data_IF_689116866517
#
_entry.id   IF_689116866517
#
_cell.length_a   1.000
_cell.length_b   1.000
_cell.length_c   1.000
_cell.angle_alpha   90.00
_cell.angle_beta   90.00
_cell.angle_gamma   90.00
#
_symmetry.space_group_name_H-M   'P 1'
#
loop_
_entity.id
_entity.type
_entity.pdbx_description
1 polymer ?
#
# COMPACT_ATOMS: atom_id res chain seq x y z
N UNK A 1 30.11 2.12 47.80
CA UNK A 1 31.03 3.12 48.44
C UNK A 1 32.73 3.96 47.27
N UNK A 2 32.37 4.60 47.34
CA UNK A 2 33.43 6.00 46.57
C UNK A 2 33.22 5.76 44.86
N UNK A 3 32.88 6.63 44.21
CA UNK A 3 33.19 7.80 43.57
C UNK A 3 34.38 7.91 43.25
N UNK A 4 34.83 8.74 42.16
CA UNK A 4 34.38 10.01 41.36
C UNK A 4 34.90 9.81 39.86
N UNK A 5 33.94 10.18 39.07
CA UNK A 5 34.23 11.93 38.26
C UNK A 5 35.38 12.48 38.30
N UNK A 6 35.79 13.07 36.92
CA UNK A 6 35.25 13.95 36.46
C UNK A 6 35.83 14.38 35.17
N UNK A 7 35.54 14.84 34.02
CA UNK A 7 35.16 16.18 33.09
C UNK A 7 34.23 17.27 32.46
N UNK A 8 34.58 18.34 32.06
CA UNK A 8 33.07 19.17 32.35
C UNK A 8 33.77 19.73 31.02
N UNK A 9 32.86 21.01 30.41
CA UNK A 9 32.84 21.80 29.55
C UNK A 9 32.77 22.02 28.44
N UNK A 10 31.79 22.46 27.36
CA UNK A 10 31.84 23.33 26.80
C UNK A 10 30.13 24.71 26.83
N UNK A 11 30.60 25.71 27.17
CA UNK A 11 29.48 26.62 26.90
C UNK A 11 29.51 27.45 25.44
N UNK A 12 28.66 27.98 24.86
CA UNK A 12 28.10 28.83 23.88
C UNK A 12 27.36 29.77 23.98
N UNK A 13 27.22 31.60 24.56
CA UNK A 13 26.60 32.47 23.83
C UNK A 13 26.61 32.85 22.69
N UNK A 14 26.20 33.91 21.95
CA UNK A 14 24.58 34.80 22.54
C UNK A 14 24.66 35.15 21.05
N UNK A 15 23.24 35.82 21.11
CA UNK A 15 23.20 36.65 19.85
C UNK A 15 21.53 36.27 19.23
N UNK A 16 20.50 37.39 19.02
CA UNK A 16 20.05 38.15 19.07
C UNK A 16 19.07 39.73 19.36
N UNK A 17 18.71 40.37 19.30
CA UNK A 17 17.53 41.36 19.73
C UNK A 17 16.33 41.13 18.92
N UNK A 18 15.14 40.63 19.53
CA UNK A 18 13.62 42.29 19.76
C UNK A 18 13.31 43.20 18.57
N UNK A 19 12.22 43.44 18.99
CA UNK A 19 10.88 44.18 18.51
C UNK A 19 10.38 42.96 17.75
N UNK A 20 8.67 43.03 17.83
CA UNK A 20 7.59 43.67 18.89
C UNK A 20 6.49 44.15 17.72
N UNK A 21 5.16 43.15 17.92
CA UNK A 21 4.48 44.06 17.37
C UNK A 21 3.26 43.25 17.98
N UNK A 22 1.85 44.32 18.47
CA UNK A 22 1.08 44.42 19.15
C UNK A 22 -0.20 43.85 18.14
N UNK A 23 -1.68 43.17 18.29
CA UNK A 23 -2.68 43.95 18.48
C UNK A 23 -3.36 43.11 18.94
N UNK A 24 -4.65 42.39 19.73
CA UNK A 24 -5.57 42.03 20.21
C UNK A 24 -6.99 42.46 19.20
N UNK A 25 -7.76 41.58 18.81
CA UNK A 25 -9.00 41.93 18.91
C UNK A 25 -10.23 40.58 19.61
N UNK A 26 -11.02 40.92 20.39
CA UNK A 26 -11.70 40.07 20.94
C UNK A 26 -13.56 40.76 20.42
N UNK A 27 -13.94 39.61 20.63
CA UNK A 27 -15.43 39.93 20.54
C UNK A 27 -16.66 40.57 19.64
N UNK A 28 -17.54 40.64 19.39
CA UNK A 28 -18.71 40.30 20.18
C UNK A 28 -19.78 39.57 19.42
N UNK A 29 -21.02 38.13 19.77
CA UNK A 29 -22.13 38.20 19.13
C UNK A 29 -22.86 38.46 18.48
N UNK A 30 -24.10 38.11 17.53
CA UNK A 30 -25.22 38.38 17.78
C UNK A 30 -26.08 37.06 17.02
N UNK A 31 -27.27 37.04 18.12
CA UNK A 31 -28.11 35.65 17.66
C UNK A 31 -29.48 36.00 16.58
N UNK A 32 -29.74 35.17 16.19
CA UNK A 32 -31.38 34.97 16.06
C UNK A 32 -31.34 33.99 15.02
N UNK A 33 -32.00 32.68 15.39
CA UNK A 33 -33.51 31.81 15.34
C UNK A 33 -34.38 31.80 14.85
N UNK A 34 -35.17 30.35 15.08
CA UNK A 34 -36.23 29.96 14.29
C UNK A 34 -36.18 29.70 12.89
N UNK A 35 -36.69 28.62 12.50
CA UNK A 35 -37.76 27.65 12.42
C UNK A 35 -38.64 28.06 11.26
N UNK A 36 -39.08 27.17 10.42
CA UNK A 36 -40.50 26.19 10.17
C UNK A 36 -40.31 25.49 9.02
N UNK A 37 -40.58 24.71 8.99
CA UNK A 37 -42.19 23.60 7.63
C UNK A 37 -41.14 23.40 6.54
N UNK A 38 -41.34 22.57 5.72
CA UNK A 38 -41.12 21.88 4.55
C UNK A 38 -42.37 21.94 3.64
N UNK A 39 -42.56 21.56 2.41
CA UNK A 39 -41.70 20.65 1.81
C UNK A 39 -42.30 21.58 0.04
N UNK A 40 -41.78 21.48 -1.02
CA UNK A 40 -42.00 21.17 -2.37
C UNK A 40 -41.91 22.39 -3.22
N UNK A 41 -40.78 22.78 -4.26
CA UNK A 41 -41.21 23.09 -5.90
C UNK A 41 -40.25 22.86 -6.53
N UNK A 42 -40.48 21.68 -7.81
CA UNK A 42 -39.43 21.67 -8.74
C UNK A 42 -39.19 22.46 -9.79
N UNK A 43 -37.58 22.73 -9.62
CA UNK A 43 -37.76 24.15 -10.86
C UNK A 43 -36.51 23.40 -11.90
N UNK A 44 -36.69 23.20 -12.68
CA UNK A 44 -35.81 22.43 -13.68
C UNK A 44 -34.39 23.69 -14.20
N UNK A 45 -33.19 23.11 -14.17
CA UNK A 45 -31.77 24.29 -14.57
C UNK A 45 -31.33 22.96 -15.76
N UNK A 46 -31.72 23.17 -16.70
CA UNK A 46 -31.57 22.46 -17.99
C UNK A 46 -30.39 23.67 -18.71
N UNK A 47 -29.31 22.50 -18.98
CA UNK A 47 -27.96 22.92 -20.16
C UNK A 47 -27.07 22.96 -19.65
N UNK A 48 -26.33 22.20 -19.88
CA UNK A 48 -24.84 22.26 -20.55
C UNK A 48 -23.98 20.99 -20.86
N UNK A 49 -24.64 19.60 -20.81
CA UNK A 49 -23.75 18.68 -21.69
C UNK A 49 -23.33 18.51 -22.86
N UNK A 50 -22.10 19.22 -23.12
CA UNK A 50 -21.20 19.24 -24.28
C UNK A 50 -21.53 18.29 -25.11
N UNK A 51 -21.77 17.89 -26.27
CA UNK A 51 -21.92 16.48 -26.87
C UNK A 51 -20.34 15.93 -27.50
N UNK A 52 -20.32 15.01 -27.03
CA UNK A 52 -19.25 13.58 -27.45
C UNK A 52 -20.43 12.66 -28.25
N UNK A 53 -20.81 13.48 -29.67
CA UNK A 53 -21.52 12.12 -30.18
C UNK A 53 -20.39 11.33 -30.77
N UNK A 54 -20.52 10.07 -30.43
CA UNK A 54 -19.89 8.77 -31.04
C UNK A 54 -20.26 8.96 -32.26
N UNK A 55 -19.57 8.26 -33.32
CA UNK A 55 -20.02 8.24 -34.36
C UNK A 55 -21.20 7.63 -34.58
N UNK A 56 -21.88 6.58 -33.81
CA UNK A 56 -22.94 5.82 -33.49
C UNK A 56 -23.88 6.90 -33.87
N UNK A 57 -23.88 8.07 -32.78
CA UNK A 57 -25.17 8.58 -32.23
C UNK A 57 -25.56 9.65 -33.84
N UNK A 58 -24.65 9.52 -34.76
CA UNK A 58 -24.71 10.38 -35.61
C UNK A 58 -25.89 9.51 -36.91
N UNK A 59 -25.45 8.50 -36.67
CA UNK A 59 -25.88 7.47 -37.53
C UNK A 59 -27.72 7.04 -37.68
N UNK A 60 -28.08 7.26 -36.34
CA UNK A 60 -29.17 6.89 -35.32
C UNK A 60 -30.46 8.02 -36.13
N UNK A 61 -29.96 9.34 -36.05
CA UNK A 61 -31.06 9.92 -36.32
C UNK A 61 -30.96 10.48 -37.97
N UNK A 62 -30.57 9.20 -38.59
CA UNK A 62 -30.88 9.33 -40.15
C UNK A 62 -31.80 7.92 -40.46
N UNK A 63 -32.41 7.26 -39.51
CA UNK A 63 -33.55 5.66 -38.87
C UNK A 63 -32.15 4.79 -39.55
N UNK A 64 -31.00 4.78 -39.68
CA UNK A 64 -30.37 3.45 -40.38
C UNK A 64 -29.91 2.95 -39.43
N UNK A 65 -30.39 1.65 -38.83
CA UNK A 65 -30.32 0.50 -37.54
C UNK A 65 -29.19 -0.53 -38.56
N UNK A 66 -28.01 -0.25 -37.88
CA UNK A 66 -27.12 -1.24 -38.79
C UNK A 66 -27.83 -2.86 -38.37
N UNK A 67 -28.01 -3.72 -39.57
CA UNK A 67 -28.18 -4.72 -39.38
C UNK A 67 -28.18 -5.96 -38.06
N UNK A 68 -28.60 -6.92 -37.45
CA UNK A 68 -28.46 -7.80 -36.30
C UNK A 68 -26.78 -8.30 -37.04
N UNK A 69 -27.00 -8.67 -37.96
CA UNK A 69 -25.83 -9.29 -38.66
C UNK A 69 -24.04 -8.64 -38.70
N UNK A 70 -24.36 -7.05 -38.84
CA UNK A 70 -23.57 -6.38 -38.95
C UNK A 70 -22.55 -6.02 -37.39
N UNK A 71 -23.90 -6.06 -36.64
CA UNK A 71 -23.59 -5.88 -35.20
C UNK A 71 -22.61 -7.38 -34.68
N UNK A 72 -23.40 -8.50 -34.98
CA UNK A 72 -22.62 -9.78 -34.91
C UNK A 72 -21.09 -10.11 -35.48
N UNK A 73 -21.19 -9.20 -36.72
CA UNK A 73 -19.39 -9.63 -37.32
C UNK A 73 -18.75 -8.36 -36.84
N UNK A 74 -19.41 -7.45 -36.41
CA UNK A 74 -18.38 -6.56 -35.96
C UNK A 74 -17.78 -6.63 -34.57
N UNK A 75 -18.55 -8.05 -33.61
CA UNK A 75 -18.58 -8.42 -32.22
C UNK A 75 -17.23 -9.67 -32.33
N UNK A 76 -17.87 -10.35 -33.13
CA UNK A 76 -17.24 -11.20 -34.06
C UNK A 76 -15.52 -10.82 -34.32
N UNK A 77 -15.06 -9.74 -34.96
CA UNK A 77 -13.97 -9.33 -35.71
C UNK A 77 -13.71 -8.10 -34.22
N UNK A 78 -13.94 -7.74 -33.25
CA UNK A 78 -13.15 -7.72 -31.97
C UNK A 78 -12.88 -8.96 -31.11
N UNK A 79 -13.94 -10.14 -31.26
CA UNK A 79 -13.02 -11.07 -30.56
C UNK A 79 -12.20 -12.03 -31.04
N UNK A 80 -12.45 -11.65 -32.35
CA UNK A 80 -10.95 -12.56 -33.54
C UNK A 80 -9.85 -11.47 -33.38
N UNK A 81 -10.12 -10.64 -33.19
CA UNK A 81 -8.64 -9.38 -33.29
C UNK A 81 -8.12 -8.99 -31.45
N UNK A 82 -9.10 -9.41 -30.24
CA UNK A 82 -8.57 -9.70 -29.60
C UNK A 82 -7.90 -11.18 -29.05
N UNK A 83 -8.33 -12.36 -29.65
CA UNK A 83 -7.67 -13.56 -30.01
C UNK A 83 -6.25 -13.84 -30.54
N UNK A 84 -6.44 -13.14 -31.55
CA UNK A 84 -5.48 -13.08 -32.44
C UNK A 84 -4.06 -12.42 -31.52
N UNK A 85 -3.81 -11.27 -30.75
CA UNK A 85 -2.88 -10.77 -29.97
C UNK A 85 -2.62 -12.13 -28.59
N UNK A 86 -3.29 -12.62 -28.13
CA UNK A 86 -2.66 -14.17 -27.63
C UNK A 86 -2.27 -15.00 -27.62
N UNK A 87 -1.65 -15.11 -28.94
CA UNK A 87 -0.88 -16.23 -29.85
C UNK A 87 0.54 -15.52 -30.27
N UNK A 88 1.16 -14.56 -29.92
CA UNK A 88 2.38 -13.87 -30.00
C UNK A 88 2.99 -14.29 -28.85
N UNK A 89 4.52 -14.64 -28.88
CA UNK A 89 5.27 -15.89 -27.96
C UNK A 89 5.37 -14.42 -26.97
N UNK A 90 5.22 -13.81 -25.32
CA UNK A 90 5.38 -12.75 -24.53
C UNK A 90 7.18 -13.21 -24.58
N UNK A 91 7.92 -11.77 -24.28
CA UNK A 91 8.78 -12.25 -23.52
C UNK A 91 8.90 -11.85 -22.43
N UNK A 92 9.75 -12.85 -21.20
CA UNK A 92 9.33 -12.67 -20.15
C UNK A 92 11.01 -12.46 -19.74
N UNK A 93 11.45 -11.63 -18.84
CA UNK A 93 12.34 -11.19 -18.23
C UNK A 93 12.19 -10.83 -16.77
N UNK A 94 13.28 -11.46 -16.38
CA UNK A 94 13.69 -11.49 -15.18
C UNK A 94 14.74 -10.50 -14.32
N UNK A 95 14.22 -9.79 -12.97
CA UNK A 95 14.58 -8.78 -12.29
C UNK A 95 15.14 -9.25 -11.18
N UNK A 96 16.33 -9.19 -10.50
CA UNK A 96 15.99 -9.37 -9.04
C UNK A 96 16.22 -7.81 -8.10
N UNK A 97 15.17 -7.87 -7.51
CA UNK A 97 15.09 -6.41 -6.41
C UNK A 97 15.14 -7.03 -5.42
N UNK A 98 16.78 -5.98 -4.34
CA UNK A 98 16.47 -6.54 -2.64
C UNK A 98 15.74 -5.64 -1.80
N UNK A 99 15.29 -6.24 -0.90
CA UNK A 99 14.08 -5.11 -0.04
C UNK A 99 15.57 -4.41 0.75
N UNK A 100 15.16 -2.69 0.49
CA UNK A 100 15.82 -2.22 1.24
C UNK A 100 15.58 -2.23 2.76
N UNK A 101 16.70 -2.52 4.01
CA UNK A 101 16.08 -2.72 4.84
C UNK A 101 17.35 -2.27 6.05
N UNK A 102 18.21 -1.15 6.45
CA UNK A 102 19.12 -0.73 7.20
C UNK A 102 19.37 -1.21 8.62
N UNK A 103 18.04 -1.10 9.00
CA UNK A 103 18.37 -1.58 10.59
C UNK A 103 17.31 -2.80 10.99
N UNK A 104 17.46 -3.80 9.79
CA UNK A 104 16.70 -4.97 10.27
C UNK A 104 15.43 -5.21 10.53
N UNK A 105 14.73 -4.74 10.51
CA UNK A 105 12.80 -4.39 10.92
C UNK A 105 12.26 -5.72 9.92
N UNK A 106 11.55 -6.35 11.09
CA UNK A 106 10.80 -7.17 10.80
C UNK A 106 9.66 -6.49 9.73
N UNK A 107 9.17 -7.70 8.36
CA UNK A 107 8.61 -6.85 7.40
C UNK A 107 7.76 -8.25 7.08
N UNK A 108 6.42 -7.72 6.31
CA UNK A 108 6.19 -9.02 5.51
C UNK A 108 5.63 -8.48 4.60
N UNK A 109 5.98 -8.91 3.36
CA UNK A 109 5.58 -9.09 2.17
C UNK A 109 4.35 -10.08 1.10
N UNK A 110 3.37 -8.92 0.46
CA UNK A 110 2.10 -9.87 0.33
C UNK A 110 1.87 -9.45 -1.27
N UNK A 111 0.53 -10.18 -1.65
CA UNK A 111 -0.65 -9.66 -2.88
C UNK A 111 -1.82 -9.51 -2.13
N UNK A 112 -2.61 -8.36 -2.37
CA UNK A 112 -4.20 -8.20 -2.16
C UNK A 112 -4.67 -7.99 -3.14
N UNK A 113 -6.17 -7.36 -2.98
CA UNK A 113 -6.19 -6.46 -4.34
C UNK A 113 -7.58 -5.58 -3.74
N UNK A 114 -8.04 -4.65 -4.12
CA UNK A 114 -8.72 -3.60 -3.68
C UNK A 114 -8.69 -2.04 -2.98
N UNK A 115 -8.59 -1.19 -3.19
CA UNK A 115 -8.14 0.23 -2.64
C UNK A 115 -7.82 -0.16 -0.43
N UNK A 116 -9.24 -0.54 -0.20
CA UNK A 116 -9.75 -0.71 1.14
C UNK A 116 -8.38 -1.70 1.91
N UNK A 117 -7.52 -2.36 1.00
CA UNK A 117 -6.34 -3.39 1.65
C UNK A 117 -5.65 -2.37 2.84
N UNK A 118 -5.16 -0.61 2.18
CA UNK A 118 -4.30 -0.12 3.21
C UNK A 118 -5.05 -0.15 4.55
N UNK A 119 -6.42 0.50 4.43
CA UNK A 119 -6.86 0.57 5.51
C UNK A 119 -7.27 -0.47 6.87
N UNK A 120 -7.48 -1.64 5.70
CA UNK A 120 -7.96 -2.80 6.54
C UNK A 120 -6.69 -3.51 7.32
N UNK A 121 -5.49 -3.57 6.56
CA UNK A 121 -3.97 -4.32 6.95
C UNK A 121 -3.59 -2.76 7.76
N UNK A 122 -4.22 -1.87 7.98
CA UNK A 122 -3.76 -0.93 9.28
C UNK A 122 -4.96 -1.18 10.70
N UNK A 123 -5.89 -1.38 10.23
CA UNK A 123 -6.67 -2.10 11.34
C UNK A 123 -6.43 -2.86 12.27
N UNK A 124 -5.70 -3.94 11.22
CA UNK A 124 -5.45 -5.74 11.71
C UNK A 124 -3.85 -5.04 12.77
N UNK A 125 -3.42 -4.40 12.00
CA UNK A 125 -2.14 -3.87 12.75
C UNK A 125 -2.18 -3.40 13.91
N UNK A 126 -3.02 -2.58 13.71
CA UNK A 126 -3.23 -1.44 15.10
C UNK A 126 -3.69 -1.90 16.50
N UNK A 127 -4.72 -2.93 15.86
CA UNK A 127 -5.61 -4.08 17.16
C UNK A 127 -4.71 -4.83 17.96
N UNK A 128 -3.36 -5.73 16.42
CA UNK A 128 -2.52 -6.48 17.94
C UNK A 128 -1.89 -6.48 18.38
N UNK A 129 -1.56 -4.93 18.44
CA UNK A 129 -0.59 -4.16 20.19
C UNK A 129 -0.45 -3.14 20.20
N UNK A 130 -0.69 -1.91 21.22
CA UNK A 130 -0.84 -0.80 21.21
C UNK A 130 0.76 -0.44 21.57
N UNK A 131 1.52 -1.37 21.36
CA UNK A 131 2.95 -0.84 21.18
C UNK A 131 3.49 -1.37 19.77
N UNK A 132 3.07 -1.68 19.11
CA UNK A 132 3.31 -2.10 17.54
C UNK A 132 3.64 -0.72 16.62
N UNK A 133 4.86 -0.43 16.13
CA UNK A 133 5.26 0.20 15.47
C UNK A 133 5.50 0.07 13.95
N UNK A 134 4.78 0.76 12.87
CA UNK A 134 4.63 -0.11 11.26
C UNK A 134 3.81 1.33 10.74
N UNK A 135 4.76 0.74 8.78
CA UNK A 135 4.16 1.21 8.13
C UNK A 135 3.98 0.22 7.00
N UNK A 136 3.19 0.47 6.31
CA UNK A 136 2.24 -0.33 4.80
C UNK A 136 2.51 0.63 3.77
N UNK A 137 2.92 -0.03 2.51
CA UNK A 137 2.72 0.52 1.35
C UNK A 137 1.78 -0.67 0.56
N UNK A 138 1.31 -0.21 -0.51
CA UNK A 138 0.39 -1.42 -1.54
C UNK A 138 0.34 -0.42 -2.94
N UNK A 139 0.46 -0.82 -4.05
CA UNK A 139 0.96 -0.85 -5.02
C UNK A 139 -0.68 -0.80 -5.79
N UNK A 140 -1.25 0.38 -6.02
CA UNK A 140 -2.39 0.14 -6.82
C UNK A 140 -2.48 -0.49 -7.91
N UNK A 141 -2.82 -1.15 -8.80
CA UNK A 141 -2.84 -1.83 -10.31
C UNK A 141 -3.83 -1.31 -11.31
N UNK A 142 -4.92 -0.78 -10.71
CA UNK A 142 -5.85 -0.55 -11.41
C UNK A 142 -5.64 1.17 -12.32
N UNK A 143 -5.94 1.30 -13.95
CA UNK A 143 -6.09 2.87 -13.97
C UNK A 143 -6.87 3.23 -13.29
N UNK A 144 -6.78 4.51 -13.00
CA UNK A 144 -7.57 5.76 -12.56
C UNK A 144 -8.80 5.87 -13.09
N UNK A 145 -10.16 6.56 -12.59
CA UNK A 145 -11.38 6.63 -13.04
C UNK A 145 -11.42 8.73 -12.38
N UNK A 146 -11.73 9.50 -13.84
CA UNK A 146 -11.78 10.43 -13.67
C UNK A 146 -11.87 11.85 -11.93
N UNK A 147 -12.40 11.09 -11.31
CA UNK A 147 -12.44 11.47 -10.26
C UNK A 147 -10.90 10.93 -9.11
N UNK A 148 -10.78 9.65 -8.86
CA UNK A 148 -9.57 9.05 -8.46
C UNK A 148 -8.40 8.83 -9.68
N UNK A 149 -7.47 9.20 -9.49
CA UNK A 149 -5.87 8.84 -10.54
C UNK A 149 -5.77 7.74 -9.51
N UNK A 150 -5.58 6.83 -10.10
CA UNK A 150 -5.01 4.94 -10.07
C UNK A 150 -3.35 5.21 -10.19
N UNK A 151 -3.03 3.82 -10.45
CA UNK A 151 -1.73 3.46 -10.21
C UNK A 151 -0.60 4.16 -8.81
N UNK A 152 -0.72 4.53 -7.71
CA UNK A 152 -0.33 4.82 -6.91
C UNK A 152 0.01 4.35 -6.08
N UNK A 153 1.46 4.14 -5.53
CA UNK A 153 1.54 3.49 -4.11
C UNK A 153 0.55 4.33 -2.58
N UNK A 154 -0.17 3.29 -2.27
CA UNK A 154 -1.33 3.98 -1.21
C UNK A 154 -0.40 3.37 -0.07
N UNK A 155 -0.38 4.33 0.77
CA UNK A 155 0.46 3.99 2.38
C UNK A 155 0.15 4.61 3.33
N UNK A 156 -0.15 3.80 4.74
CA UNK A 156 -0.74 4.47 5.86
C UNK A 156 0.35 3.50 7.19
N UNK A 157 0.37 4.37 8.11
CA UNK A 157 1.28 3.74 9.34
C UNK A 157 0.59 4.36 10.50
N UNK A 158 1.48 4.48 11.49
CA UNK A 158 1.91 5.00 12.91
C UNK A 158 3.24 5.26 13.20
N UNK A 159 4.07 5.15 12.60
CA UNK A 159 5.69 5.30 12.52
C UNK A 159 6.21 6.20 11.16
N UNK A 160 6.68 7.08 11.05
CA UNK A 160 6.68 8.16 9.95
C UNK A 160 8.07 7.40 9.01
N UNK A 161 9.14 6.75 9.81
CA UNK A 161 10.16 5.97 9.11
C UNK A 161 9.70 4.65 8.44
N UNK A 162 9.20 3.89 9.27
CA UNK A 162 8.61 3.08 8.63
C UNK A 162 7.70 2.73 7.57
N UNK A 163 6.91 3.99 7.22
CA UNK A 163 5.93 4.64 6.07
C UNK A 163 6.93 4.89 5.10
N UNK A 164 8.19 5.74 5.53
CA UNK A 164 8.87 5.91 4.09
C UNK A 164 9.73 4.59 3.52
N UNK A 165 10.09 4.06 4.27
CA UNK A 165 10.73 2.53 4.01
C UNK A 165 9.87 1.63 3.07
N UNK A 166 8.38 1.74 3.70
CA UNK A 166 7.46 0.90 3.18
C UNK A 166 7.10 1.31 1.20
N UNK A 167 6.90 2.76 1.52
CA UNK A 167 7.32 3.60 0.10
C UNK A 167 8.37 2.90 -0.59
N UNK A 168 9.44 3.20 -0.36
CA UNK A 168 10.83 2.90 -1.30
C UNK A 168 10.50 1.71 -1.47
N UNK A 169 10.48 0.75 -1.25
CA UNK A 169 10.31 -0.65 -1.28
C UNK A 169 9.07 -0.84 -2.52
N UNK A 170 7.66 -0.69 -2.01
CA UNK A 170 7.05 -0.93 -2.60
C UNK A 170 7.09 0.20 -4.32
N UNK A 171 7.06 1.07 -4.48
CA UNK A 171 7.74 1.22 -5.77
C UNK A 171 9.32 0.78 -6.61
N UNK A 172 10.02 0.53 -5.38
CA UNK A 172 11.45 -0.38 -5.82
C UNK A 172 10.79 -1.54 -6.81
N UNK A 173 9.73 -2.26 -6.28
CA UNK A 173 8.90 -3.80 -6.37
C UNK A 173 8.23 -3.86 -7.84
N UNK A 174 7.35 -2.44 -8.32
CA UNK A 174 6.81 -2.02 -9.39
C UNK A 174 6.15 -3.03 -9.41
N UNK A 175 5.65 -4.14 -8.59
CA UNK A 175 4.51 -5.38 -8.76
C UNK A 175 2.85 -4.69 -8.61
N UNK A 176 2.23 -4.48 -9.47
CA UNK A 176 0.93 -4.63 -9.07
C UNK A 176 0.18 -5.01 -7.98
N UNK A 177 -0.34 -4.49 -7.20
CA UNK A 177 -1.20 -5.07 -6.13
C UNK A 177 -0.50 -5.91 -4.83
N UNK A 178 0.86 -5.99 -5.13
CA UNK A 178 1.63 -5.75 -3.62
C UNK A 178 1.37 -5.08 -2.59
N UNK A 179 1.64 -5.51 -1.10
CA UNK A 179 1.24 -4.57 -0.33
C UNK A 179 3.11 -5.19 0.39
N UNK A 180 3.48 -4.09 1.25
CA UNK A 180 5.13 -4.38 2.25
C UNK A 180 4.19 -3.87 3.47
N UNK A 181 4.67 -4.14 4.30
CA UNK A 181 4.32 -3.67 5.97
C UNK A 181 5.80 -4.11 6.61
N UNK A 182 6.54 -3.13 7.26
CA UNK A 182 7.56 -3.06 8.30
C UNK A 182 7.48 -2.86 9.59
N UNK A 183 7.96 -3.37 10.57
CA UNK A 183 7.20 -3.43 12.05
C UNK A 183 8.51 -3.31 12.74
N UNK A 184 8.16 -2.27 13.70
CA UNK A 184 8.99 -2.47 14.90
C UNK A 184 7.97 -2.23 16.31
N UNK A 185 8.90 -2.77 17.53
CA UNK A 185 8.22 -2.89 18.72
C UNK A 185 7.44 -4.22 19.14
N UNK A 186 7.68 -5.33 18.06
CA UNK A 186 6.86 -6.43 17.84
C UNK A 186 7.76 -7.45 16.92
N UNK A 187 6.77 -8.79 16.71
CA UNK A 187 7.43 -9.55 16.01
C UNK A 187 6.27 -10.26 14.91
N UNK A 188 6.25 -10.34 13.22
CA UNK A 188 5.50 -11.16 12.68
C UNK A 188 4.37 -11.70 13.47
N UNK A 189 5.30 -13.07 14.08
CA UNK A 189 4.14 -14.43 14.81
C UNK A 189 2.82 -13.16 15.62
N UNK A 190 2.98 -12.01 15.99
CA UNK A 190 2.14 -11.34 16.88
C UNK A 190 0.92 -10.95 15.52
N UNK A 191 1.06 -10.77 14.46
CA UNK A 191 -0.55 -10.09 13.52
C UNK A 191 -0.63 -10.68 12.19
N UNK A 192 0.54 -11.68 12.18
CA UNK A 192 0.40 -12.19 10.73
C UNK A 192 -0.86 -13.02 10.67
N UNK A 193 -1.36 -13.45 11.29
CA UNK A 193 -3.24 -14.22 11.16
C UNK A 193 -3.90 -13.17 10.70
N UNK A 194 -3.88 -12.00 11.83
CA UNK A 194 -4.58 -11.12 11.20
C UNK A 194 -4.83 -10.57 9.74
N UNK A 195 -3.33 -10.09 9.02
CA UNK A 195 -3.06 -10.09 8.13
C UNK A 195 -4.01 -11.09 7.31
N UNK A 196 -3.09 -12.15 7.48
CA UNK A 196 -3.89 -13.05 7.00
C UNK A 196 -5.43 -13.03 6.37
N UNK A 197 -6.48 -12.75 7.47
CA UNK A 197 -7.61 -13.13 7.73
C UNK A 197 -7.94 -11.46 7.01
N UNK A 198 -7.21 -10.58 6.47
CA UNK A 198 -8.05 -9.44 6.07
C UNK A 198 -7.93 -9.67 4.78
N UNK A 199 -9.94 -9.50 4.23
CA UNK A 199 -10.54 -10.14 3.17
C UNK A 199 -9.78 -9.40 1.89
N UNK A 200 -8.98 -8.76 1.44
CA UNK A 200 -8.11 -8.12 0.25
C UNK A 200 -7.26 -9.00 0.20
N UNK A 201 -6.81 -9.73 1.23
CA UNK A 201 -5.54 -9.92 1.02
C UNK A 201 -5.42 -11.51 0.50
N UNK A 202 -4.62 -11.69 -0.70
CA UNK A 202 -4.82 -12.69 -1.51
C UNK A 202 -3.73 -13.56 -1.18
N UNK A 203 -2.41 -13.56 -0.68
CA UNK A 203 -1.15 -14.28 0.02
C UNK A 203 -0.11 -13.41 0.44
N UNK A 204 0.62 -14.09 1.54
CA UNK A 204 1.77 -13.46 2.27
C UNK A 204 3.07 -14.30 0.98
N UNK A 205 3.81 -13.90 0.81
CA UNK A 205 5.30 -14.23 0.18
C UNK A 205 6.49 -14.61 1.44
N UNK A 206 6.58 -13.40 2.26
CA UNK A 206 7.49 -14.18 3.15
C UNK A 206 6.88 -12.84 4.77
N UNK A 207 7.53 -13.52 5.85
CA UNK A 207 7.21 -12.42 6.79
C UNK A 207 8.65 -12.82 7.82
N UNK A 208 9.83 -11.58 7.72
CA UNK A 208 11.33 -12.20 7.93
C UNK A 208 11.91 -10.61 8.57
N UNK A 209 13.56 -11.21 8.46
CA UNK A 209 14.38 -9.61 9.20
C UNK A 209 15.40 -10.05 8.68
N UNK A 210 15.56 -10.89 7.91
CA UNK A 210 16.46 -11.50 7.06
C UNK A 210 16.57 -10.75 5.80
N UNK A 211 18.15 -10.55 5.22
CA UNK A 211 18.27 -9.96 4.02
C UNK A 211 17.38 -10.98 2.91
N UNK A 212 16.85 -9.94 1.95
CA UNK A 212 15.72 -10.25 1.26
C UNK A 212 15.92 -10.14 -0.15
N UNK A 213 15.82 -10.65 -1.34
CA UNK A 213 15.59 -10.59 -2.80
C UNK A 213 14.23 -10.76 -3.11
N UNK A 214 13.55 -10.05 -4.11
CA UNK A 214 12.36 -10.51 -4.55
C UNK A 214 12.59 -10.50 -6.37
N UNK A 215 12.45 -11.74 -6.50
CA UNK A 215 12.58 -11.89 -7.73
C UNK A 215 10.96 -11.96 -8.80
N UNK A 216 11.12 -11.15 -9.66
CA UNK A 216 10.29 -10.16 -10.66
C UNK A 216 10.38 -11.42 -12.13
N UNK A 217 8.99 -10.87 -11.98
CA UNK A 217 8.45 -11.17 -13.96
C UNK A 217 7.85 -9.91 -14.59
N UNK A 218 8.79 -9.59 -15.55
CA UNK A 218 8.41 -8.34 -16.30
C UNK A 218 8.34 -8.66 -17.87
N UNK A 219 6.95 -8.77 -18.57
CA UNK A 219 6.37 -9.13 -19.75
C UNK A 219 5.94 -7.45 -20.30
N UNK A 220 6.30 -6.56 -19.88
CA UNK A 220 6.63 -4.95 -20.34
C UNK A 220 6.98 -4.49 -19.06
N UNK A 221 6.94 -2.68 -19.52
CA UNK A 221 7.61 -1.96 -18.02
C UNK A 221 6.55 -1.36 -17.39
N UNK A 222 5.33 -1.83 -17.37
CA UNK A 222 3.96 -1.69 -17.02
C UNK A 222 3.74 -3.15 -16.07
N UNK A 223 3.87 -3.92 -16.53
CA UNK A 223 3.78 -5.11 -16.36
C UNK A 223 4.52 -6.07 -15.46
N UNK A 224 5.03 -6.01 -13.98
CA UNK A 224 5.36 -6.62 -13.55
C UNK A 224 4.94 -7.52 -12.57
N UNK A 225 5.35 -8.97 -11.96
CA UNK A 225 4.65 -9.73 -11.04
C UNK A 225 5.77 -10.06 -10.16
N UNK A 226 5.59 -10.38 -9.00
CA UNK A 226 6.57 -11.65 -8.36
C UNK A 226 6.10 -12.68 -8.23
N UNK A 227 7.78 -13.45 -8.73
CA UNK A 227 7.83 -15.10 -9.13
C UNK A 227 8.09 -15.63 -7.82
N UNK A 228 9.43 -14.77 -6.74
CA UNK A 228 9.50 -15.49 -5.90
C UNK A 228 10.44 -14.96 -4.69
N UNK A 229 10.79 -15.06 -3.66
CA UNK A 229 11.40 -14.43 -2.78
C UNK A 229 12.61 -15.61 -2.63
N UNK A 230 13.67 -14.78 -2.11
CA UNK A 230 14.96 -15.47 -1.66
C UNK A 230 15.34 -14.68 0.07
N UNK A 231 14.73 -15.47 0.88
CA UNK A 231 14.64 -15.11 2.20
C UNK A 231 15.66 -15.81 2.90
N UNK A 232 16.66 -14.95 3.24
CA UNK A 232 18.04 -15.31 4.00
C UNK A 232 18.73 -16.36 3.06
N UNK A 233 19.35 -16.97 3.78
CA UNK A 233 20.72 -17.93 3.35
C UNK A 233 20.33 -19.47 3.52
N UNK A 234 20.92 -20.44 2.64
CA UNK A 234 20.93 -21.80 2.60
C UNK A 234 20.95 -22.69 3.72
N UNK A 235 20.74 -23.56 4.20
CA UNK A 235 21.19 -24.58 5.09
C UNK A 235 22.54 -25.37 4.66
N UNK A 236 23.76 -25.37 5.95
CA UNK A 236 24.68 -26.18 5.71
C UNK A 236 24.51 -27.66 6.09
N UNK A 237 24.06 -27.66 7.20
CA UNK A 237 23.98 -29.03 7.86
C UNK A 237 22.59 -28.94 8.84
N UNK A 238 22.11 -30.62 9.15
CA UNK A 238 21.13 -31.08 10.19
C UNK A 238 21.51 -30.50 11.67
N UNK A 239 20.31 -30.54 12.12
CA UNK A 239 20.84 -30.22 13.97
C UNK A 239 21.21 -31.59 14.63
N UNK A 240 22.07 -31.58 15.50
CA UNK A 240 22.21 -32.87 16.48
C UNK A 240 21.16 -32.67 17.36
N UNK A 241 21.46 -33.59 18.36
CA UNK A 241 20.44 -33.49 19.57
C UNK A 241 20.70 -32.56 20.85
N UNK A 242 22.18 -32.08 20.47
CA UNK A 242 23.05 -30.60 21.59
C UNK A 242 22.23 -29.10 20.91
N UNK A 243 21.77 -29.26 19.36
CA UNK A 243 20.99 -27.94 18.83
C UNK A 243 19.78 -28.20 19.13
N UNK A 244 18.96 -29.25 18.85
CA UNK A 244 17.90 -29.49 19.33
C UNK A 244 17.31 -28.45 20.64
N UNK A 245 18.24 -29.56 21.66
CA UNK A 245 18.39 -29.11 23.34
C UNK A 245 18.33 -27.37 23.14
N UNK A 246 19.35 -26.91 22.46
CA UNK A 246 19.63 -25.45 22.62
C UNK A 246 18.02 -24.67 21.90
N UNK A 247 17.10 -25.15 21.09
CA UNK A 247 16.88 -24.27 20.11
C UNK A 247 15.20 -24.85 21.57
N UNK A 248 15.48 -25.62 22.15
CA UNK A 248 13.97 -26.11 22.80
C UNK A 248 13.86 -25.40 24.36
N UNK A 249 15.24 -25.38 24.71
CA UNK A 249 15.55 -24.25 25.63
C UNK A 249 15.18 -22.53 25.44
N UNK A 250 15.39 -22.26 24.28
CA UNK A 250 15.67 -21.38 23.86
C UNK A 250 13.67 -20.59 24.15
N UNK A 251 13.21 -21.08 23.19
CA UNK A 251 12.17 -20.75 23.06
C UNK A 251 11.15 -21.26 24.80
N UNK A 252 11.67 -21.70 25.82
CA UNK A 252 11.37 -21.72 26.96
C UNK A 252 11.77 -20.47 28.11
N UNK A 253 12.82 -19.85 27.64
CA UNK A 253 14.02 -18.74 27.94
C UNK A 253 12.84 -17.40 27.45
N UNK A 254 12.50 -17.84 26.15
CA UNK A 254 11.78 -16.33 25.56
C UNK A 254 10.07 -16.23 25.81
N UNK A 255 9.56 -17.37 26.57
CA UNK A 255 8.67 -17.43 27.21
C UNK A 255 7.35 -18.38 26.31
N UNK A 256 7.39 -18.47 24.95
CA UNK A 256 6.69 -19.23 24.27
C UNK A 256 6.63 -20.36 24.56
N UNK A 257 6.85 -21.06 25.18
CA UNK A 257 7.03 -22.86 25.44
C UNK A 257 7.04 -22.95 27.19
N UNK A 258 6.21 -23.56 27.81
CA UNK A 258 6.47 -24.35 29.16
C UNK A 258 7.46 -25.45 28.93
#
# INVERSE_FOLDING_TARGET
>A
MLLLRRATLVKANTTTQVIGFSASARLISARSSCSTSRPWVATQCSASYQQRTSFAGRLSNLGISPSRQHLQQQQQQQQHGSRAMASAGRKLELEVVDIENPKEYNFILGHAHFIKTVEDIYEALVQSSTALKFGIAFNEASPGYEAMPGRKVRFDGNSEELIDLAKVNAMALGAGHTFIVFLDGGFPVNCLNAVKNVTEVCRIHCATSNPTSVVLGKTSDEAVGILGVIDGVRPLEFENDDDKKKRHEFLRMIGYKR
#
